data_IF_809670301896
#
_entry.id   IF_809670301896
#
_cell.length_a   1.000
_cell.length_b   1.000
_cell.length_c   1.000
_cell.angle_alpha   90.00
_cell.angle_beta   90.00
_cell.angle_gamma   90.00
#
_symmetry.space_group_name_H-M   'P 1'
#
loop_
_entity.id
_entity.type
_entity.pdbx_description
1 polymer ?
#
# COMPACT_ATOMS: atom_id res chain seq x y z
N UNK A 1 -31.56 -11.86 -3.33
CA UNK A 1 -29.91 -12.82 -3.72
C UNK A 1 -30.11 -11.40 -4.99
N UNK A 2 -29.06 -10.40 -4.42
CA UNK A 2 -28.38 -10.22 -5.52
C UNK A 2 -26.88 -9.79 -4.63
N UNK A 3 -25.59 -10.58 -4.57
CA UNK A 3 -24.41 -10.14 -4.45
C UNK A 3 -24.69 -9.34 -5.90
N UNK A 4 -23.99 -7.95 -4.85
CA UNK A 4 -23.13 -6.97 -5.87
C UNK A 4 -21.51 -7.45 -5.78
N UNK A 5 -21.28 -8.26 -6.75
CA UNK A 5 -19.70 -8.92 -7.11
C UNK A 5 -19.05 -6.92 -7.40
N UNK A 6 -19.04 -6.18 -7.10
CA UNK A 6 -18.07 -5.08 -7.91
C UNK A 6 -17.16 -5.41 -8.22
N UNK A 7 -16.53 -5.34 -9.94
CA UNK A 7 -15.45 -5.77 -10.51
C UNK A 7 -14.69 -4.41 -10.46
N UNK A 8 -13.56 -5.06 -9.06
CA UNK A 8 -12.47 -4.40 -9.32
C UNK A 8 -11.41 -4.52 -10.38
N UNK A 9 -11.99 -3.69 -10.87
CA UNK A 9 -10.46 -3.35 -12.36
C UNK A 9 -8.96 -3.58 -11.45
N UNK A 10 -8.29 -4.46 -11.42
CA UNK A 10 -6.89 -4.67 -10.87
C UNK A 10 -5.91 -4.11 -12.38
N UNK A 11 -4.92 -2.90 -12.10
CA UNK A 11 -4.41 -2.84 -13.44
C UNK A 11 -2.77 -3.23 -12.55
N UNK A 12 -2.55 -3.66 -13.10
CA UNK A 12 -0.61 -4.21 -13.00
C UNK A 12 0.28 -3.43 -13.47
N UNK A 13 1.00 -3.06 -12.65
CA UNK A 13 1.91 -2.15 -12.66
C UNK A 13 3.70 -2.59 -12.47
N UNK A 14 4.55 -3.09 -13.39
CA UNK A 14 5.84 -3.29 -13.09
C UNK A 14 6.72 -2.17 -12.63
N UNK A 15 7.45 -2.53 -11.75
CA UNK A 15 8.86 -1.47 -11.52
C UNK A 15 9.90 -2.01 -11.56
N UNK A 16 11.12 -1.37 -11.83
CA UNK A 16 12.10 -1.77 -11.48
C UNK A 16 12.91 -0.61 -10.24
N UNK A 17 13.23 -0.73 -9.20
CA UNK A 17 14.38 -0.35 -8.25
C UNK A 17 15.49 -0.83 -8.02
N UNK A 18 16.06 0.07 -7.77
CA UNK A 18 17.37 0.02 -7.33
C UNK A 18 17.93 0.00 -5.84
N UNK A 19 18.88 -0.33 -5.44
CA UNK A 19 19.38 -1.21 -4.09
C UNK A 19 19.00 0.21 -2.87
N UNK A 20 19.34 1.58 -3.54
CA UNK A 20 18.99 2.51 -2.53
C UNK A 20 17.54 2.99 -2.65
N UNK A 21 16.55 2.67 -3.91
CA UNK A 21 15.04 2.92 -3.90
C UNK A 21 14.34 2.00 -3.23
N UNK A 22 15.00 0.90 -2.81
CA UNK A 22 14.10 -0.53 -2.26
C UNK A 22 14.99 0.12 -0.62
N UNK A 23 16.24 0.36 -0.20
CA UNK A 23 16.22 0.55 0.94
C UNK A 23 15.25 1.84 1.83
N UNK A 24 15.18 3.13 0.56
CA UNK A 24 13.77 4.33 1.13
C UNK A 24 12.44 3.53 1.39
N UNK A 25 12.17 2.84 0.69
CA UNK A 25 11.14 2.28 0.60
C UNK A 25 10.80 1.24 1.90
N UNK A 26 11.79 0.41 2.41
CA UNK A 26 11.83 -0.18 3.69
C UNK A 26 11.60 0.50 4.91
N UNK A 27 12.63 1.62 4.78
CA UNK A 27 12.22 2.95 5.78
C UNK A 27 11.35 3.76 5.96
N UNK A 28 10.63 4.12 4.31
CA UNK A 28 8.72 4.44 4.79
C UNK A 28 8.14 3.51 5.51
N UNK A 29 8.41 2.41 5.08
CA UNK A 29 7.08 1.02 5.64
C UNK A 29 7.58 1.14 6.96
N UNK A 30 9.03 0.94 7.28
CA UNK A 30 8.78 0.49 9.18
C UNK A 30 8.58 1.44 9.75
N UNK A 31 8.55 3.04 9.11
CA UNK A 31 8.18 4.52 9.89
C UNK A 31 6.55 4.15 9.84
N UNK A 32 5.56 3.58 8.49
CA UNK A 32 4.40 3.29 8.81
C UNK A 32 3.69 2.58 10.13
N UNK A 33 4.79 1.38 10.19
CA UNK A 33 4.36 0.34 11.51
C UNK A 33 4.59 1.14 12.75
N UNK A 34 5.43 1.90 12.67
CA UNK A 34 6.26 2.36 13.82
C UNK A 34 4.91 3.71 14.30
N UNK A 35 4.64 3.95 13.76
CA UNK A 35 3.59 6.09 13.84
C UNK A 35 2.50 5.46 13.10
N UNK A 36 1.90 4.64 12.34
CA UNK A 36 0.60 4.17 11.89
C UNK A 36 -0.01 5.04 11.31
N UNK A 37 0.93 5.81 10.60
CA UNK A 37 0.52 7.08 9.21
C UNK A 37 0.69 6.84 7.98
N UNK A 38 -0.21 7.11 7.18
CA UNK A 38 0.19 6.80 5.70
C UNK A 38 1.63 7.49 5.12
N UNK A 39 1.64 6.27 4.28
CA UNK A 39 3.04 6.96 3.47
C UNK A 39 2.90 7.01 2.25
N UNK A 40 3.94 7.42 1.33
CA UNK A 40 3.63 7.87 -0.51
C UNK A 40 5.01 7.11 -0.60
N UNK A 41 4.81 6.15 -1.07
CA UNK A 41 6.49 5.65 -2.49
C UNK A 41 5.94 6.23 -3.99
N UNK A 42 7.06 6.87 -4.24
CA UNK A 42 7.02 6.73 -5.59
C UNK A 42 7.18 5.58 -6.85
N UNK A 43 6.87 5.33 -7.16
CA UNK A 43 6.85 3.88 -8.71
C UNK A 43 7.51 4.18 -9.58
N UNK A 44 7.27 5.58 -9.97
CA UNK A 44 7.76 6.69 -11.45
C UNK A 44 7.90 7.98 -10.61
N UNK A 45 8.84 8.73 -11.89
CA UNK A 45 8.57 10.50 -11.79
C UNK A 45 7.45 10.42 -12.46
N UNK A 46 6.23 9.99 -12.37
CA UNK A 46 4.84 10.42 -13.01
C UNK A 46 3.84 10.23 -11.75
N UNK A 47 4.02 8.90 -10.99
CA UNK A 47 3.01 8.18 -9.99
C UNK A 47 3.42 7.78 -8.99
N UNK A 48 2.74 7.64 -8.42
CA UNK A 48 2.86 7.86 -6.44
C UNK A 48 1.43 5.80 -6.01
N UNK A 49 2.14 5.55 -4.83
CA UNK A 49 1.80 4.67 -4.25
C UNK A 49 1.28 4.97 -2.61
N UNK A 50 -0.10 5.09 -2.54
CA UNK A 50 0.03 5.74 -1.63
C UNK A 50 -0.33 4.12 -0.17
N UNK A 51 0.08 4.22 0.76
CA UNK A 51 0.10 3.12 1.35
C UNK A 51 -1.02 3.56 2.55
N UNK A 52 -2.00 3.23 3.36
CA UNK A 52 -2.35 3.95 4.45
C UNK A 52 -2.32 2.73 5.62
N UNK A 53 -2.07 3.09 6.35
CA UNK A 53 -2.22 2.57 7.96
C UNK A 53 -3.12 2.00 8.42
N UNK A 54 -4.17 0.94 7.98
CA UNK A 54 -5.48 0.49 8.94
C UNK A 54 -5.15 -0.42 9.48
N UNK A 55 -5.76 -0.02 10.84
CA UNK A 55 -5.53 -0.89 11.84
C UNK A 55 -7.00 -1.44 11.87
N UNK A 56 -6.46 -3.20 10.91
CA UNK A 56 -7.57 -4.24 10.89
C UNK A 56 -7.81 -4.38 12.33
N UNK A 57 -9.55 -3.91 12.97
CA UNK A 57 -10.35 -4.18 13.31
C UNK A 57 -10.62 -5.88 13.15
N UNK A 58 -9.56 -6.35 13.17
CA UNK A 58 -10.15 -7.70 13.06
C UNK A 58 -11.41 -7.71 14.37
N UNK A 59 -12.77 -7.34 13.95
CA UNK A 59 -14.11 -7.70 14.41
C UNK A 59 -14.12 -9.27 14.71
N UNK A 60 -13.11 -9.63 15.49
CA UNK A 60 -13.83 -10.83 16.54
C UNK A 60 -15.49 -10.97 16.46
N UNK A 61 -15.95 -11.41 15.09
CA UNK A 61 -17.48 -12.13 14.84
C UNK A 61 -17.56 -13.28 15.98
N UNK A 62 -18.09 -12.47 17.19
CA UNK A 62 -18.78 -13.52 18.31
C UNK A 62 -20.43 -14.40 17.71
#
# INVERSE_FOLDING_TARGET
MKEYEEEVDVEVTEIFLNEDEINEWISKLEWLRENKESVQLELDGDSDLLINYEESEEEDEE
#
